data_IF_518300342765
#
_entry.id   IF_518300342765
#
_cell.length_a   1.000
_cell.length_b   1.000
_cell.length_c   1.000
_cell.angle_alpha   90.00
_cell.angle_beta   90.00
_cell.angle_gamma   90.00
#
_symmetry.space_group_name_H-M   'P 1'
#
loop_
_entity.id
_entity.type
_entity.pdbx_description
1 polymer ?
#
# COMPACT_ATOMS: atom_id res chain seq x y z
N UNK A 1 8.78 -1.79 -27.30
CA UNK A 1 8.60 -1.36 -26.34
C UNK A 1 6.83 -1.42 -25.88
N UNK A 2 6.55 -1.83 -24.75
CA UNK A 2 5.20 -1.97 -24.58
C UNK A 2 4.80 -0.59 -24.02
N UNK A 3 4.30 0.76 -24.64
CA UNK A 3 3.71 1.95 -24.06
C UNK A 3 2.84 1.72 -23.18
N UNK A 4 3.33 2.30 -22.10
CA UNK A 4 2.29 2.14 -20.88
C UNK A 4 0.83 3.42 -21.63
N UNK A 5 -0.31 3.22 -21.80
CA UNK A 5 -1.30 4.24 -22.03
C UNK A 5 -1.29 5.39 -21.47
N UNK A 6 -1.42 6.40 -22.50
CA UNK A 6 -0.98 8.09 -21.97
C UNK A 6 -1.67 8.33 -20.67
N UNK A 7 -2.61 7.95 -20.82
CA UNK A 7 -3.99 8.05 -19.00
C UNK A 7 -2.85 7.55 -18.25
N UNK A 8 -1.86 6.45 -18.16
CA UNK A 8 -1.00 6.10 -16.97
C UNK A 8 0.43 6.69 -16.85
N UNK A 9 0.08 7.45 -17.80
CA UNK A 9 1.85 8.19 -17.57
C UNK A 9 2.22 9.34 -16.40
N UNK A 10 0.98 9.95 -16.31
CA UNK A 10 0.86 10.39 -15.15
C UNK A 10 0.87 9.56 -13.39
N UNK A 11 0.67 8.40 -13.56
CA UNK A 11 1.24 7.40 -12.44
C UNK A 11 2.42 6.77 -12.37
N UNK A 12 2.98 6.78 -13.69
CA UNK A 12 4.26 6.59 -14.05
C UNK A 12 5.15 7.66 -13.59
N UNK A 13 4.94 8.58 -12.96
CA UNK A 13 5.57 9.76 -12.65
C UNK A 13 6.90 9.25 -11.45
N UNK A 14 8.05 9.59 -11.64
CA UNK A 14 9.00 9.13 -10.91
C UNK A 14 8.89 9.65 -9.60
N UNK A 15 8.64 8.21 -8.59
CA UNK A 15 8.89 8.51 -7.11
C UNK A 15 7.57 7.80 -7.05
N UNK A 16 6.42 7.02 -7.67
CA UNK A 16 5.68 6.22 -6.98
C UNK A 16 6.19 4.97 -6.41
N UNK A 17 6.21 4.37 -4.82
CA UNK A 17 7.05 3.01 -4.91
C UNK A 17 6.10 2.79 -3.37
N UNK A 18 6.27 1.31 -3.22
CA UNK A 18 5.94 0.89 -1.89
C UNK A 18 7.40 0.86 -1.10
N UNK A 19 7.20 0.39 0.42
CA UNK A 19 7.92 0.36 1.21
C UNK A 19 8.66 -1.11 0.98
N UNK A 20 10.04 -1.14 1.54
CA UNK A 20 10.70 -2.86 1.63
C UNK A 20 9.76 -3.34 2.34
N UNK A 21 9.64 -4.90 2.16
CA UNK A 21 8.85 -5.83 2.75
C UNK A 21 7.31 -6.23 2.60
N UNK A 22 6.75 -4.98 1.40
CA UNK A 22 5.32 -4.62 1.31
C UNK A 22 5.55 -6.61 0.20
N UNK A 23 4.28 -6.92 0.44
CA UNK A 23 4.10 -8.41 0.03
C UNK A 23 3.20 -8.67 -1.58
N UNK A 24 3.91 -9.22 -2.23
CA UNK A 24 3.57 -9.28 -3.84
C UNK A 24 3.11 -10.67 -3.81
N UNK A 25 1.65 -10.84 -4.57
CA UNK A 25 1.38 -12.42 -4.95
C UNK A 25 1.75 -12.48 -5.63
N UNK A 26 2.34 -13.75 -5.99
CA UNK A 26 3.23 -14.11 -6.82
C UNK A 26 2.67 -15.69 -7.09
N UNK A 27 3.21 -16.69 -8.48
CA UNK A 27 2.61 -17.77 -8.49
C UNK A 27 3.01 -19.22 -7.76
N UNK A 28 4.36 -18.86 -7.43
CA UNK A 28 5.17 -19.23 -6.04
C UNK A 28 4.67 -19.16 -4.75
N UNK A 29 3.99 -17.89 -4.47
CA UNK A 29 3.34 -17.23 -2.95
C UNK A 29 3.42 -15.71 -2.52
N UNK A 30 3.37 -15.81 -1.63
CA UNK A 30 4.15 -14.42 -1.39
C UNK A 30 5.38 -14.05 -1.07
N UNK A 31 5.52 -13.09 -2.14
CA UNK A 31 7.34 -12.78 -1.96
C UNK A 31 7.11 -11.42 -2.01
N UNK A 32 8.01 -10.83 -1.03
CA UNK A 32 8.52 -8.95 -1.08
C UNK A 32 8.40 -8.22 -2.15
N UNK A 33 8.61 -7.57 -2.19
CA UNK A 33 8.21 -6.62 -3.59
C UNK A 33 9.96 -6.47 -3.87
N UNK A 34 10.92 -5.87 -2.96
CA UNK A 34 12.21 -6.05 -3.48
C UNK A 34 12.91 -7.44 -3.71
N UNK A 35 12.72 -8.55 -3.57
CA UNK A 35 12.55 -10.03 -4.29
C UNK A 35 11.93 -10.23 -5.12
N UNK A 36 10.98 -8.99 -6.32
CA UNK A 36 9.99 -9.24 -6.99
C UNK A 36 11.34 -8.96 -8.30
N UNK A 37 11.83 -9.95 -9.59
CA UNK A 37 12.47 -9.51 -10.65
C UNK A 37 11.67 -9.82 -12.16
N UNK A 38 12.68 -8.93 -12.82
CA UNK A 38 12.02 -9.24 -14.68
C UNK A 38 12.01 -10.51 -14.60
N UNK A 39 10.01 -10.72 -15.03
CA UNK A 39 10.49 -12.12 -15.52
C UNK A 39 9.23 -13.12 -14.62
N UNK A 40 9.41 -12.67 -13.28
CA UNK A 40 8.59 -12.88 -12.09
C UNK A 40 7.13 -13.03 -12.58
N UNK A 41 6.22 -13.77 -12.63
CA UNK A 41 4.44 -13.41 -12.38
C UNK A 41 4.09 -12.95 -11.21
N UNK A 42 3.06 -11.87 -11.10
CA UNK A 42 2.55 -11.18 -10.18
C UNK A 42 1.02 -11.37 -10.38
N UNK A 43 0.32 -11.45 -9.53
CA UNK A 43 -1.20 -11.20 -9.71
C UNK A 43 -1.22 -9.56 -9.83
N UNK A 44 -2.33 -9.35 -10.91
CA UNK A 44 -2.56 -8.14 -11.74
C UNK A 44 -3.87 -7.92 -12.39
N UNK A 45 -4.29 -7.03 -12.14
CA UNK A 45 -6.20 -6.85 -12.89
C UNK A 45 -5.89 -5.20 -13.80
N UNK A 46 -6.60 -6.22 -15.16
CA UNK A 46 -6.89 -5.20 -16.46
C UNK A 46 -7.49 -4.00 -15.85
N UNK A 47 -7.35 -2.76 -16.44
CA UNK A 47 -8.00 -1.27 -15.87
C UNK A 47 -9.37 -1.46 -16.41
N UNK A 48 -9.38 -1.57 -17.42
CA UNK A 48 -10.17 -1.85 -18.54
C UNK A 48 -11.97 -2.59 -17.77
N UNK A 49 -11.45 -2.96 -17.04
CA UNK A 49 -12.49 -4.27 -16.34
C UNK A 49 -11.90 -5.57 -16.83
N UNK A 50 -12.32 -6.73 -15.66
CA UNK A 50 -11.73 -8.23 -16.12
C UNK A 50 -10.96 -8.70 -14.89
N UNK A 51 -10.72 -10.28 -15.12
CA UNK A 51 -10.69 -10.93 -13.93
C UNK A 51 -9.13 -10.28 -13.94
N UNK A 52 -8.76 -10.61 -12.47
CA UNK A 52 -7.36 -11.00 -12.21
C UNK A 52 -6.57 -12.46 -12.82
N UNK A 53 -5.42 -11.80 -12.95
CA UNK A 53 -4.79 -12.77 -13.66
C UNK A 53 -3.11 -12.40 -13.30
N UNK A 54 -2.23 -13.64 -13.43
CA UNK A 54 -1.18 -13.33 -13.18
C UNK A 54 -0.20 -13.09 -14.50
N UNK A 55 0.16 -11.64 -14.51
CA UNK A 55 1.14 -10.93 -15.56
C UNK A 55 2.47 -11.07 -15.24
N UNK A 56 3.52 -11.55 -15.90
CA UNK A 56 5.29 -10.84 -16.06
C UNK A 56 5.20 -9.35 -16.17
N UNK A 57 6.07 -9.58 -15.11
CA UNK A 57 7.00 -8.20 -15.00
C UNK A 57 7.72 -8.12 -15.38
N UNK A 58 7.83 -6.77 -16.24
CA UNK A 58 8.80 -6.79 -17.89
C UNK A 58 9.94 -5.57 -17.22
N UNK A 59 9.72 -5.08 -15.66
CA UNK A 59 10.45 -3.55 -15.23
C UNK A 59 10.52 -3.45 -13.74
N UNK A 60 11.26 -3.40 -13.31
CA UNK A 60 11.81 -2.85 -11.55
C UNK A 60 11.83 -1.43 -11.81
N UNK A 61 11.52 -0.92 -10.63
CA UNK A 61 12.29 0.63 -9.96
C UNK A 61 12.45 0.62 -8.99
N UNK A 62 13.25 0.67 -8.56
CA UNK A 62 13.72 1.58 -6.99
C UNK A 62 14.05 3.10 -6.83
N UNK A 63 13.85 3.18 -5.98
CA UNK A 63 14.21 4.98 -5.57
C UNK A 63 14.50 5.40 -4.26
N UNK A 64 15.82 6.23 -4.14
CA UNK A 64 16.19 6.49 -3.13
C UNK A 64 15.24 6.75 -1.93
N UNK A 65 15.49 6.47 -0.35
CA UNK A 65 14.65 7.37 0.32
C UNK A 65 13.52 8.22 0.38
N UNK A 66 12.44 8.06 0.75
CA UNK A 66 11.22 9.38 0.43
C UNK A 66 10.53 9.40 1.81
N UNK A 67 9.67 9.87 1.55
CA UNK A 67 8.85 10.41 2.77
C UNK A 67 7.31 9.00 1.80
N UNK A 68 6.85 8.19 3.18
CA UNK A 68 6.01 7.44 2.77
C UNK A 68 4.78 7.92 3.99
N UNK A 69 3.39 7.38 3.67
CA UNK A 69 2.06 6.79 4.44
C UNK A 69 2.28 5.52 4.42
N UNK A 70 1.25 5.30 5.52
CA UNK A 70 0.99 3.79 5.91
C UNK A 70 -0.83 4.35 5.87
N UNK A 71 -0.99 3.47 4.55
CA UNK A 71 -2.64 3.03 4.51
C UNK A 71 -2.91 2.02 5.20
N UNK A 72 -3.91 2.17 6.03
CA UNK A 72 -4.66 1.28 6.60
C UNK A 72 -5.71 0.74 6.32
N UNK A 73 -6.40 -0.94 6.30
CA UNK A 73 -7.26 -1.48 5.84
C UNK A 73 -7.84 -2.25 6.76
N UNK A 74 -9.48 -2.89 6.79
CA UNK A 74 -9.31 -3.89 7.06
C UNK A 74 -10.00 -4.94 6.14
N UNK A 75 -9.72 -6.13 6.68
CA UNK A 75 -10.57 -7.24 5.53
C UNK A 75 -11.78 -7.62 5.44
N UNK A 76 -12.96 -7.90 4.96
CA UNK A 76 -14.57 -8.03 5.35
C UNK A 76 -14.62 -9.06 6.21
N UNK A 77 -14.34 -10.09 6.46
CA UNK A 77 -14.08 -11.07 7.77
C UNK A 77 -14.21 -10.32 9.19
N UNK A 78 -13.83 -9.38 9.24
CA UNK A 78 -13.34 -8.58 10.15
C UNK A 78 -14.64 -7.40 10.41
N UNK A 79 -15.39 -6.81 9.79
CA UNK A 79 -16.30 -5.82 10.03
C UNK A 79 -16.74 -5.66 11.28
N UNK A 80 -16.80 -4.07 11.68
CA UNK A 80 -17.39 -3.73 12.65
C UNK A 80 -18.42 -4.57 13.46
N UNK A 81 -19.33 -4.63 12.56
CA UNK A 81 -20.58 -5.11 13.34
C UNK A 81 -20.79 -6.64 13.99
N UNK A 82 -19.75 -7.37 13.32
CA UNK A 82 -19.21 -9.19 14.20
C UNK A 82 -18.47 -8.75 15.68
N UNK A 83 -18.64 -7.73 16.53
CA UNK A 83 -17.87 -7.83 17.64
C UNK A 83 -16.84 -7.90 18.22
N UNK A 84 -15.44 -8.55 16.84
CA UNK A 84 -14.71 -9.34 16.96
C UNK A 84 -13.40 -8.01 16.94
N UNK A 85 -12.37 -8.26 17.45
CA UNK A 85 -11.16 -7.68 17.41
C UNK A 85 -10.86 -7.25 15.80
N UNK A 86 -10.45 -5.61 15.68
CA UNK A 86 -10.51 -5.59 14.10
C UNK A 86 -8.83 -5.26 13.92
N UNK A 87 -8.59 -6.53 13.03
CA UNK A 87 -7.14 -6.44 13.21
C UNK A 87 -6.73 -5.79 11.42
N UNK A 88 -6.44 -4.43 11.59
CA UNK A 88 -5.78 -3.33 10.60
C UNK A 88 -4.88 -3.93 10.40
N UNK A 89 -4.95 -4.15 8.74
CA UNK A 89 -3.47 -4.55 8.12
C UNK A 89 -3.08 -2.85 7.15
N UNK A 90 -1.68 -3.13 6.78
CA UNK A 90 -0.93 -1.80 6.53
C UNK A 90 -0.02 -2.07 5.39
N UNK A 91 -0.10 -1.28 4.46
CA UNK A 91 0.88 -1.05 3.20
C UNK A 91 1.57 0.44 3.39
N UNK A 92 2.55 0.91 3.90
CA UNK A 92 3.62 1.68 3.29
C UNK A 92 3.76 1.88 1.82
N UNK A 93 3.49 3.41 1.34
CA UNK A 93 3.42 3.75 0.18
C UNK A 93 3.75 5.37 0.17
N UNK A 94 4.48 5.66 -0.92
CA UNK A 94 4.80 7.13 -1.41
C UNK A 94 3.18 7.95 -1.15
N UNK A 95 3.21 8.67 -1.24
CA UNK A 95 2.03 9.95 -1.07
C UNK A 95 1.15 10.16 -2.29
N UNK A 96 2.19 9.92 -3.85
CA UNK A 96 1.77 9.93 -4.41
C UNK A 96 1.75 8.76 -5.37
N UNK A 97 1.43 7.79 -4.48
CA UNK A 97 1.16 6.11 -5.29
C UNK A 97 -0.16 5.76 -5.37
N UNK A 98 -0.67 5.83 -6.52
CA UNK A 98 -1.71 5.56 -7.02
C UNK A 98 -2.78 4.11 -6.77
N UNK A 99 -3.85 4.38 -5.86
CA UNK A 99 -4.74 3.01 -6.22
C UNK A 99 -5.79 2.97 -6.93
N UNK A 100 -6.03 1.75 -7.63
CA UNK A 100 -6.99 1.85 -7.76
C UNK A 100 -8.48 1.67 -7.28
N UNK A 101 -9.78 1.94 -7.24
CA UNK A 101 -10.88 2.60 -6.30
C UNK A 101 -12.12 1.88 -7.29
N UNK A 102 -13.06 1.60 -7.07
CA UNK A 102 -13.98 1.07 -7.84
C UNK A 102 -15.18 2.58 -8.07
N UNK A 103 -14.96 3.54 -7.12
CA UNK A 103 -15.56 4.54 -7.56
C UNK A 103 -14.63 5.83 -8.14
N UNK A 104 -13.42 5.76 -8.51
CA UNK A 104 -12.84 7.31 -8.89
C UNK A 104 -11.92 6.05 -9.86
N UNK A 105 -11.72 5.08 -10.04
CA UNK A 105 -10.61 4.47 -11.07
C UNK A 105 -9.30 5.22 -9.84
N UNK A 106 -8.02 4.74 -10.61
CA UNK A 106 -6.68 5.66 -10.38
C UNK A 106 -6.31 6.67 -9.44
N UNK A 107 -6.71 7.03 -8.40
CA UNK A 107 -6.66 8.13 -7.05
C UNK A 107 -5.14 7.50 -6.30
N UNK A 108 -5.16 8.65 -6.21
CA UNK A 108 -2.94 8.99 -5.29
C UNK A 108 -3.72 8.59 -4.18
N UNK A 109 -2.51 7.99 -3.67
CA UNK A 109 -3.01 7.55 -1.79
C UNK A 109 -3.54 8.96 -1.01
N UNK A 110 -2.76 9.89 -1.05
CA UNK A 110 -3.18 11.19 -0.61
C UNK A 110 -4.57 11.56 -0.67
N UNK A 111 -5.16 11.46 -1.83
CA UNK A 111 -6.60 11.73 -2.41
C UNK A 111 -7.50 10.74 -1.85
N UNK A 112 -7.54 9.46 -1.33
CA UNK A 112 -8.08 8.58 -0.63
C UNK A 112 -9.09 9.58 0.80
N UNK A 113 -10.40 9.35 -0.23
CA UNK A 113 -10.75 10.71 0.83
C UNK A 113 -11.92 10.09 1.79
N UNK A 114 -12.16 8.84 2.12
CA UNK A 114 -12.80 8.18 2.85
C UNK A 114 -13.23 6.99 3.43
N UNK A 115 -13.56 6.08 4.28
CA UNK A 115 -14.40 4.87 4.59
C UNK A 115 -14.85 3.88 2.82
N UNK A 116 -15.03 5.02 2.12
CA UNK A 116 -16.20 4.35 0.99
C UNK A 116 -14.88 4.23 -0.21
N UNK A 117 -13.92 4.30 -0.12
CA UNK A 117 -12.85 4.09 -1.07
C UNK A 117 -12.99 2.42 -1.02
N UNK A 118 -13.49 1.97 -1.70
CA UNK A 118 -13.11 0.09 -1.94
C UNK A 118 -12.10 -0.57 -2.88
N UNK A 119 -11.07 -1.24 -2.12
CA UNK A 119 -10.50 -1.85 -3.06
C UNK A 119 -10.71 -2.97 -3.02
N UNK A 120 -9.85 -3.91 -4.28
CA UNK A 120 -10.03 -5.61 -4.12
C UNK A 120 -8.96 -6.34 -3.68
N UNK A 121 -9.12 -7.33 -2.85
CA UNK A 121 -8.43 -8.66 -2.61
C UNK A 121 -7.95 -9.50 -3.39
N UNK A 122 -7.45 -10.32 -3.29
CA UNK A 122 -6.86 -11.21 -4.56
C UNK A 122 -7.78 -12.30 -5.09
N UNK A 123 -9.27 -12.43 -4.06
CA UNK A 123 -10.21 -12.90 -4.53
C UNK A 123 -11.53 -11.98 -4.99
N UNK A 124 -11.12 -10.91 -5.62
CA UNK A 124 -12.12 -9.81 -5.57
C UNK A 124 -12.85 -9.07 -4.73
N UNK A 125 -12.65 -9.58 -3.00
CA UNK A 125 -13.77 -9.14 -2.67
C UNK A 125 -13.22 -7.90 -2.14
N UNK A 126 -14.44 -6.83 -1.72
CA UNK A 126 -14.06 -5.43 -1.30
C UNK A 126 -13.78 -5.33 -0.36
N UNK A 127 -12.46 -4.56 0.17
CA UNK A 127 -11.77 -3.81 0.92
C UNK A 127 -12.22 -2.62 1.40
N UNK A 128 -12.05 -2.23 2.58
CA UNK A 128 -12.52 -0.74 2.74
C UNK A 128 -11.09 -0.14 3.27
N UNK A 129 -10.75 0.40 2.86
CA UNK A 129 -9.93 1.90 3.44
C UNK A 129 -9.93 2.37 4.91
N UNK A 130 -9.58 2.19 5.44
CA UNK A 130 -9.96 2.74 7.18
C UNK A 130 -9.05 4.15 7.34
N UNK A 131 -7.86 4.25 7.19
CA UNK A 131 -7.22 5.55 7.54
C UNK A 131 -5.74 5.70 6.86
N UNK A 132 -5.30 6.87 7.04
CA UNK A 132 -4.20 7.09 6.16
C UNK A 132 -3.48 7.97 6.96
N UNK A 133 -1.99 7.81 7.93
CA UNK A 133 -1.10 8.13 8.36
C UNK A 133 0.00 7.96 8.26
N UNK A 134 0.37 9.47 8.29
CA UNK A 134 1.76 9.60 7.78
C UNK A 134 3.32 9.26 8.64
N UNK A 135 4.35 9.01 8.37
CA UNK A 135 5.20 8.20 8.76
C UNK A 135 6.12 9.23 8.71
N UNK A 136 6.57 9.84 10.08
CA UNK A 136 7.70 10.50 9.70
C UNK A 136 9.12 10.12 10.05
N UNK A 137 10.47 10.39 9.45
CA UNK A 137 11.68 9.96 9.29
C UNK A 137 11.96 10.49 10.51
N UNK A 138 12.62 9.49 11.41
CA UNK A 138 13.80 9.26 12.55
C UNK A 138 14.69 9.90 12.46
N UNK A 139 15.94 9.99 13.46
CA UNK A 139 17.14 10.54 13.04
C UNK A 139 17.93 9.00 13.51
N UNK A 140 17.45 8.09 13.32
CA UNK A 140 17.94 6.69 13.36
C UNK A 140 18.14 5.82 11.55
N UNK A 141 19.08 5.22 11.23
CA UNK A 141 18.93 4.55 9.90
C UNK A 141 17.58 3.76 10.03
N UNK A 142 17.63 3.81 8.67
CA UNK A 142 15.61 3.17 8.33
C UNK A 142 14.69 2.87 9.82
N UNK A 143 14.72 3.84 10.26
CA UNK A 143 13.35 3.84 10.90
C UNK A 143 12.43 5.36 11.40
N UNK A 144 11.29 4.87 10.77
CA UNK A 144 10.08 6.08 11.11
C UNK A 144 9.03 5.66 12.09
N UNK A 145 8.68 7.08 12.02
CA UNK A 145 7.28 7.35 13.22
C UNK A 145 6.30 7.15 12.66
N UNK A 146 4.95 6.35 13.72
CA UNK A 146 3.74 7.00 13.24
C UNK A 146 3.29 7.46 13.99
N UNK A 147 2.09 8.69 14.64
CA UNK A 147 1.27 8.76 15.36
C UNK A 147 0.49 8.09 15.73
N UNK A 148 0.27 7.49 16.90
CA UNK A 148 -0.82 6.35 16.87
C UNK A 148 -2.44 7.57 17.17
N UNK A 149 -3.09 7.08 16.59
CA UNK A 149 -4.22 8.23 16.41
C UNK A 149 -5.46 7.19 17.46
N UNK A 150 -5.22 5.86 16.92
CA UNK A 150 -6.26 4.89 17.58
C UNK A 150 -5.97 5.03 19.79
N UNK A 151 -6.80 6.17 19.70
CA UNK A 151 -7.25 5.32 21.21
C UNK A 151 -6.41 5.45 22.07
N UNK A 152 -5.68 6.82 22.28
CA UNK A 152 -5.20 7.36 23.92
C UNK A 152 -6.57 8.59 24.51
N UNK A 153 -7.65 7.88 24.49
CA UNK A 153 -8.16 8.62 25.70
C UNK A 153 -7.62 8.00 26.96
N UNK A 154 -6.13 8.61 27.62
CA UNK A 154 -6.12 8.56 29.07
C UNK A 154 -5.36 9.95 28.64
N UNK A 155 -5.21 10.89 29.20
CA UNK A 155 -4.52 11.68 29.97
C UNK A 155 -3.19 11.65 30.56
N UNK A 156 -2.87 10.33 30.56
CA UNK A 156 -1.59 9.50 30.88
C UNK A 156 -0.94 8.43 30.77
N UNK A 157 -1.34 8.89 28.73
CA UNK A 157 -1.01 7.39 28.27
C UNK A 157 0.57 7.56 27.71
N UNK A 158 1.56 7.19 28.27
CA UNK A 158 2.84 7.39 27.54
C UNK A 158 2.30 6.80 25.79
N UNK A 159 2.95 8.08 25.02
CA UNK A 159 3.26 7.53 23.65
C UNK A 159 3.77 5.82 23.69
N UNK A 160 2.98 5.25 22.98
CA UNK A 160 3.76 4.14 22.69
C UNK A 160 3.94 4.21 21.13
N UNK A 161 5.31 4.58 20.84
CA UNK A 161 5.97 4.63 19.93
C UNK A 161 6.69 3.47 19.62
N UNK A 162 5.80 2.73 18.35
CA UNK A 162 6.43 1.98 17.24
C UNK A 162 7.39 1.92 16.17
N UNK A 163 8.41 1.59 16.50
CA UNK A 163 9.74 1.43 15.24
C UNK A 163 9.03 0.86 14.12
N UNK A 164 8.92 1.91 12.97
CA UNK A 164 8.96 1.75 11.58
C UNK A 164 10.35 1.31 11.04
N UNK A 165 10.42 0.41 9.96
CA UNK A 165 11.49 0.10 8.88
C UNK A 165 11.06 1.13 7.82
N UNK A 166 11.72 2.14 7.58
CA UNK A 166 11.66 3.30 6.52
C UNK A 166 12.51 2.04 5.25
N UNK A 167 11.69 2.74 4.21
CA UNK A 167 12.64 2.43 2.77
C UNK A 167 13.64 2.11 2.57
N UNK A 168 14.69 1.27 2.56
CA UNK A 168 16.08 1.39 2.76
C UNK A 168 16.23 0.74 1.23
N UNK A 169 17.09 1.70 0.83
CA UNK A 169 17.28 1.57 -0.89
C UNK A 169 18.81 0.25 -0.61
N UNK A 170 17.45 -0.88 -1.05
CA UNK A 170 18.76 -1.91 -1.44
C UNK A 170 19.40 -2.00 -2.80
N UNK A 171 20.26 -1.69 -3.14
CA UNK A 171 21.36 -1.91 -4.51
C UNK A 171 20.66 -3.22 -5.64
#
# INVERSE_FOLDING_TARGET
MLHAPEHLRRWLEPGACFAKGTLVHTKEGLKPIEQIQVGDWVLSKPENGGEQAYKRVLKTFAHKPQRIVDLLYVLPEQDRASGQPINLRRISVTRNHPFWTKEQGWTEVSELQDYESAFEDKTGLSIKFAELTNVYISNQPNVGWTPNHMGATDCRARLELRPHKLIDASH
#
